data_IF_960470849317
#
_entry.id   IF_960470849317
#
_cell.length_a   1.000
_cell.length_b   1.000
_cell.length_c   1.000
_cell.angle_alpha   90.00
_cell.angle_beta   90.00
_cell.angle_gamma   90.00
#
_symmetry.space_group_name_H-M   'P 1'
#
loop_
_entity.id
_entity.type
_entity.pdbx_description
1 polymer ?
#
# COMPACT_ATOMS: atom_id res chain seq x y z
N UNK A 1 -12.05 8.82 4.37
CA UNK A 1 -10.88 8.17 4.15
C UNK A 1 -10.20 9.43 3.52
N UNK A 2 -9.30 10.35 3.55
CA UNK A 2 -8.40 10.80 3.07
C UNK A 2 -8.05 10.30 2.03
N UNK A 3 -6.69 11.08 1.02
CA UNK A 3 -5.53 10.73 0.29
C UNK A 3 -5.45 11.91 -0.39
N UNK A 4 -3.40 12.03 0.22
CA UNK A 4 -2.96 13.64 0.16
C UNK A 4 -1.74 12.78 -0.98
N UNK A 5 -1.77 13.79 -2.01
CA UNK A 5 -0.21 13.88 -2.50
C UNK A 5 0.57 14.92 -2.71
N UNK A 6 1.77 15.24 -2.98
CA UNK A 6 2.54 16.31 -2.83
C UNK A 6 2.73 16.97 -4.02
N UNK A 7 2.38 17.91 -4.70
CA UNK A 7 2.51 18.68 -5.30
C UNK A 7 3.91 18.94 -5.52
N UNK A 8 4.51 19.36 -4.64
CA UNK A 8 6.03 19.33 -4.44
C UNK A 8 6.62 18.07 -3.33
N UNK A 9 7.88 18.30 -3.46
CA UNK A 9 8.86 17.07 -2.37
C UNK A 9 9.29 17.52 -0.95
N UNK A 10 9.09 18.94 -1.36
CA UNK A 10 9.03 19.69 -0.18
C UNK A 10 8.20 19.97 1.22
N UNK A 11 9.37 20.05 2.19
CA UNK A 11 8.46 19.79 3.06
C UNK A 11 9.73 19.28 4.25
N UNK A 12 8.96 19.34 6.32
CA UNK A 12 9.91 19.26 6.83
C UNK A 12 9.43 18.07 7.59
N UNK A 13 10.09 16.83 7.85
CA UNK A 13 10.17 16.19 8.80
C UNK A 13 9.56 16.31 10.81
N UNK A 14 8.66 16.11 10.91
CA UNK A 14 8.82 16.78 12.87
C UNK A 14 9.50 15.63 13.53
N UNK A 15 10.25 16.08 14.77
CA UNK A 15 11.30 15.21 15.61
C UNK A 15 10.55 13.98 15.78
N UNK A 16 9.60 13.26 15.58
CA UNK A 16 9.17 12.42 16.33
C UNK A 16 9.03 10.97 14.93
N UNK A 17 9.44 11.84 13.73
CA UNK A 17 9.55 11.17 12.49
C UNK A 17 10.69 10.94 12.15
N UNK A 18 11.73 12.27 12.57
CA UNK A 18 12.97 12.16 11.88
C UNK A 18 13.71 11.08 13.03
N UNK A 19 13.53 10.74 14.00
CA UNK A 19 13.75 9.62 15.24
C UNK A 19 13.85 7.66 14.27
N UNK A 20 12.86 8.40 13.25
CA UNK A 20 13.05 7.04 12.55
C UNK A 20 13.68 6.69 11.04
N UNK A 21 14.66 7.67 10.70
CA UNK A 21 15.30 7.73 9.60
C UNK A 21 16.82 7.44 10.29
N UNK A 22 17.44 6.81 9.25
CA UNK A 22 19.12 7.27 10.06
C UNK A 22 19.50 8.00 9.68
N UNK A 23 20.96 8.35 9.96
CA UNK A 23 21.32 9.44 9.79
C UNK A 23 22.54 9.08 8.18
N UNK A 24 22.84 7.64 8.15
CA UNK A 24 23.39 7.01 7.00
C UNK A 24 22.28 6.79 5.84
N UNK A 25 20.79 7.25 6.39
CA UNK A 25 20.19 6.84 4.89
C UNK A 25 20.76 7.83 3.33
N UNK A 26 20.60 7.41 2.47
CA UNK A 26 21.07 8.08 1.51
C UNK A 26 19.69 9.16 1.06
N UNK A 27 20.09 10.33 -0.02
CA UNK A 27 19.17 11.11 -0.26
C UNK A 27 17.71 10.69 -0.72
N UNK A 28 17.92 9.70 -1.86
CA UNK A 28 16.41 9.53 -1.89
C UNK A 28 15.47 8.75 -0.98
N UNK A 29 15.94 8.18 -0.12
CA UNK A 29 15.56 7.50 0.75
C UNK A 29 14.53 8.27 2.07
N UNK A 30 15.58 9.70 2.28
CA UNK A 30 15.52 10.67 2.66
C UNK A 30 14.37 11.87 2.50
N UNK A 31 14.11 12.09 0.96
CA UNK A 31 13.33 12.37 0.32
C UNK A 31 11.98 11.80 0.22
N UNK A 32 11.68 10.15 0.04
CA UNK A 32 10.81 9.86 -0.05
C UNK A 32 10.36 9.10 1.40
N UNK A 33 11.07 9.14 2.32
CA UNK A 33 10.58 9.35 3.99
C UNK A 33 9.65 10.39 4.38
N UNK A 34 10.32 11.46 3.88
CA UNK A 34 9.77 12.76 4.30
C UNK A 34 8.20 13.06 3.56
N UNK A 35 8.93 12.93 2.18
CA UNK A 35 7.29 13.03 1.30
C UNK A 35 6.37 12.24 1.99
N UNK A 36 6.38 10.93 2.28
CA UNK A 36 5.35 10.19 3.16
C UNK A 36 4.77 10.83 3.85
N UNK A 37 5.62 10.90 4.99
CA UNK A 37 4.99 11.96 6.66
C UNK A 37 4.38 13.08 6.37
N UNK A 38 4.40 14.10 5.07
CA UNK A 38 4.03 15.00 4.82
C UNK A 38 2.25 14.42 4.15
N UNK A 39 2.51 13.74 3.30
CA UNK A 39 1.04 13.23 2.73
C UNK A 39 0.12 12.63 3.93
N UNK A 40 0.59 11.84 4.33
CA UNK A 40 0.02 11.51 5.72
C UNK A 40 -0.44 12.78 6.78
N UNK A 41 0.35 13.56 6.66
CA UNK A 41 -0.16 14.64 7.74
C UNK A 41 -1.63 15.66 7.04
N UNK A 42 -1.24 16.07 5.61
CA UNK A 42 -1.97 16.70 5.03
C UNK A 42 -3.24 15.62 4.55
N UNK A 43 -2.81 14.40 4.23
CA UNK A 43 -4.53 13.90 4.69
C UNK A 43 -5.78 13.25 5.98
N UNK A 44 -4.73 13.27 7.10
CA UNK A 44 -4.70 14.02 8.71
C UNK A 44 -5.91 15.46 8.27
N UNK A 45 -5.45 16.65 7.82
CA UNK A 45 -5.99 17.86 7.73
C UNK A 45 -6.94 17.94 6.91
N UNK A 46 -7.37 17.24 5.53
CA UNK A 46 -8.36 16.94 4.88
C UNK A 46 -9.43 15.54 5.57
N UNK A 47 -9.33 14.77 6.49
CA UNK A 47 -10.40 14.65 7.40
C UNK A 47 -10.58 15.36 8.76
N UNK A 48 -10.27 16.42 8.77
CA UNK A 48 -10.68 17.82 10.17
C UNK A 48 -9.53 17.49 11.26
N UNK A 49 -8.64 16.44 10.64
CA UNK A 49 -7.73 15.73 11.94
C UNK A 49 -6.31 17.17 12.11
N UNK A 50 -5.87 16.83 12.96
CA UNK A 50 -4.51 17.84 13.78
C UNK A 50 -3.33 16.83 12.51
N UNK A 51 -2.66 17.65 12.46
CA UNK A 51 -1.81 16.69 11.69
C UNK A 51 -0.26 16.40 12.63
N UNK A 52 -0.46 15.33 12.77
CA UNK A 52 0.37 15.19 14.40
C UNK A 52 1.74 14.13 13.54
N UNK A 53 2.60 13.92 14.48
CA UNK A 53 3.62 13.00 13.65
C UNK A 53 3.22 11.72 13.68
N UNK A 54 3.73 11.30 12.04
CA UNK A 54 3.35 9.65 12.05
C UNK A 54 4.99 9.19 11.73
N UNK A 55 5.72 8.30 13.34
CA UNK A 55 6.66 7.78 13.52
C UNK A 55 6.72 6.35 12.97
N UNK A 56 8.15 5.90 12.33
CA UNK A 56 8.67 4.85 12.01
C UNK A 56 8.09 3.89 13.30
N UNK A 57 7.61 2.46 12.92
CA UNK A 57 8.09 1.29 13.89
C UNK A 57 9.45 0.88 13.48
N UNK A 58 9.25 -0.52 14.92
CA UNK A 58 10.49 -0.89 14.52
C UNK A 58 10.78 -1.83 13.29
N UNK A 59 9.40 -2.44 12.92
CA UNK A 59 9.61 -3.44 11.08
C UNK A 59 9.12 -2.13 10.25
N UNK A 60 9.70 -0.91 10.55
CA UNK A 60 9.10 0.13 9.59
C UNK A 60 7.68 0.76 8.84
N UNK A 61 6.90 -0.01 9.33
CA UNK A 61 5.38 0.65 9.57
C UNK A 61 4.96 1.77 9.69
N UNK A 62 4.07 2.83 9.07
CA UNK A 62 4.20 3.78 10.20
C UNK A 62 3.02 3.54 11.44
N UNK A 63 3.26 4.27 12.27
CA UNK A 63 2.60 4.20 13.72
C UNK A 63 1.88 5.54 13.62
N UNK A 64 0.15 5.13 13.08
CA UNK A 64 -0.47 6.25 13.28
C UNK A 64 -1.21 6.63 14.38
N UNK A 65 -1.42 8.41 14.78
CA UNK A 65 -2.43 8.19 15.77
C UNK A 65 -3.64 8.14 16.54
N UNK A 66 -3.67 7.52 17.46
CA UNK A 66 -4.56 6.82 18.18
C UNK A 66 -6.07 7.26 17.65
N UNK A 67 -6.94 6.06 17.36
CA UNK A 67 -8.63 6.45 16.00
C UNK A 67 -8.13 6.38 15.11
N UNK A 68 -7.03 6.32 14.32
CA UNK A 68 -7.06 6.79 13.13
C UNK A 68 -6.15 4.88 12.49
N UNK A 69 -6.29 4.66 11.45
CA UNK A 69 -6.07 3.48 10.44
C UNK A 69 -5.26 4.67 9.20
N UNK A 70 -4.27 4.18 8.20
CA UNK A 70 -3.31 5.04 7.26
C UNK A 70 -2.27 3.40 6.51
N UNK A 71 -2.31 4.32 4.71
CA UNK A 71 -1.12 3.76 4.26
C UNK A 71 -0.88 4.66 3.90
N UNK A 72 0.85 4.66 3.45
CA UNK A 72 1.85 5.43 2.36
C UNK A 72 2.02 4.98 1.64
N UNK A 73 2.55 5.41 -0.04
CA UNK A 73 3.21 4.34 -0.78
C UNK A 73 3.75 6.10 -1.28
N UNK A 74 4.92 5.44 -2.20
CA UNK A 74 5.80 5.80 -2.98
C UNK A 74 6.44 5.30 -4.16
N UNK A 75 6.55 5.93 -4.92
CA UNK A 75 7.55 5.27 -5.87
C UNK A 75 8.05 6.68 -6.90
N UNK A 76 8.81 6.10 -8.27
CA UNK A 76 9.53 7.65 -8.75
C UNK A 76 8.69 8.57 -9.27
N UNK A 77 8.63 10.15 -8.55
CA UNK A 77 7.81 11.22 -8.74
C UNK A 77 6.91 10.76 -8.51
N UNK A 78 6.20 10.06 -7.79
CA UNK A 78 4.91 10.15 -6.83
C UNK A 78 5.12 9.63 -5.36
N UNK A 79 4.20 10.07 -4.53
CA UNK A 79 3.77 9.73 -3.32
C UNK A 79 2.47 10.12 -2.79
N UNK A 80 1.84 9.35 -1.86
CA UNK A 80 0.54 9.52 -1.82
C UNK A 80 0.20 9.00 -0.17
N UNK A 81 -0.59 9.07 0.81
CA UNK A 81 -1.24 8.55 1.77
C UNK A 81 -2.55 8.77 1.65
N UNK A 82 -3.04 7.80 2.15
CA UNK A 82 -4.36 7.29 2.86
C UNK A 82 -4.84 7.21 4.30
N UNK A 83 -6.07 8.21 4.62
CA UNK A 83 -5.86 7.85 6.38
C UNK A 83 -7.81 8.13 6.50
N UNK A 84 -7.92 7.32 7.73
CA UNK A 84 -9.43 7.26 7.77
C UNK A 84 -9.54 7.22 9.29
N UNK A 85 -10.60 7.28 9.88
CA UNK A 85 -11.13 7.26 11.28
C UNK A 85 -11.66 5.07 11.74
N UNK A 86 -10.96 4.60 12.68
CA UNK A 86 -10.72 3.74 13.11
C UNK A 86 -11.99 3.26 13.14
N UNK A 87 -12.92 3.99 13.93
CA UNK A 87 -14.46 3.59 13.74
C UNK A 87 -15.16 3.14 12.35
N UNK A 88 -15.02 3.82 11.50
CA UNK A 88 -15.05 3.56 10.26
C UNK A 88 -14.67 2.75 9.45
N UNK A 89 -13.35 2.78 9.47
CA UNK A 89 -12.69 1.71 8.38
C UNK A 89 -11.65 0.89 9.33
N UNK A 90 -11.83 -0.43 9.56
CA UNK A 90 -10.46 -1.10 10.07
C UNK A 90 -8.95 -1.16 9.73
N UNK A 91 -9.02 -1.18 8.29
CA UNK A 91 -7.51 -1.13 7.45
C UNK A 91 -8.02 -0.57 6.22
N UNK A 92 -6.83 0.40 5.67
CA UNK A 92 -6.83 0.99 4.68
C UNK A 92 -5.40 0.26 4.28
N UNK A 93 -5.48 0.25 2.75
CA UNK A 93 -3.74 -0.25 1.76
C UNK A 93 -4.46 0.76 0.75
N UNK A 94 -2.67 1.19 0.14
CA UNK A 94 -3.08 1.89 -1.20
C UNK A 94 -1.18 1.74 -1.50
N UNK A 95 -1.58 1.12 -2.86
CA UNK A 95 0.04 1.31 -3.23
C UNK A 95 0.40 2.07 -5.18
N UNK A 96 1.32 2.16 -4.99
CA UNK A 96 2.28 2.78 -6.53
C UNK A 96 2.96 2.20 -6.94
N UNK A 97 3.26 2.17 -8.40
CA UNK A 97 4.14 1.62 -9.03
C UNK A 97 4.26 2.07 -10.43
N UNK A 98 5.40 2.42 -10.87
CA UNK A 98 5.31 2.94 -12.51
C UNK A 98 5.07 1.61 -13.48
N UNK A 99 4.18 1.88 -14.87
CA UNK A 99 3.72 1.51 -15.66
C UNK A 99 4.73 0.89 -16.54
N UNK A 100 5.27 0.05 -15.65
CA UNK A 100 6.44 -0.71 -17.01
C UNK A 100 6.41 -2.49 -16.87
N UNK A 101 6.71 -3.09 -17.57
CA UNK A 101 6.93 -4.11 -17.90
C UNK A 101 8.06 -4.58 -16.91
N UNK A 102 7.46 -5.73 -15.83
CA UNK A 102 8.52 -6.60 -14.70
C UNK A 102 9.01 -7.69 -16.01
N UNK A 103 10.23 -7.82 -15.33
CA UNK A 103 11.43 -9.00 -15.91
C UNK A 103 10.96 -10.16 -15.46
N UNK A 104 11.19 -10.87 -16.32
CA UNK A 104 10.47 -12.50 -16.09
C UNK A 104 10.87 -13.18 -14.69
N UNK A 105 11.65 -12.77 -13.76
CA UNK A 105 12.81 -12.96 -12.55
C UNK A 105 11.38 -12.72 -11.64
N UNK A 106 11.64 -11.00 -11.92
CA UNK A 106 10.06 -10.39 -10.61
C UNK A 106 8.80 -11.16 -10.96
N UNK A 107 8.29 -11.26 -12.12
CA UNK A 107 7.31 -11.75 -12.44
C UNK A 107 6.95 -12.96 -12.00
N UNK A 108 7.89 -14.07 -11.85
CA UNK A 108 8.25 -15.22 -11.08
C UNK A 108 8.11 -15.43 -9.35
N UNK A 109 8.67 -14.55 -8.99
CA UNK A 109 8.63 -13.63 -7.12
C UNK A 109 7.22 -13.33 -6.79
N UNK A 110 6.64 -12.49 -8.01
CA UNK A 110 5.33 -12.32 -7.58
C UNK A 110 4.15 -12.63 -7.92
N UNK A 111 3.86 -13.40 -9.08
CA UNK A 111 2.88 -14.30 -9.95
C UNK A 111 2.53 -14.83 -9.50
N UNK A 112 1.25 -15.72 -9.13
CA UNK A 112 1.04 -17.16 -9.03
C UNK A 112 1.21 -17.87 -10.20
N UNK A 113 1.46 -18.62 -10.87
CA UNK A 113 1.48 -19.31 -12.15
C UNK A 113 -0.15 -19.12 -12.73
N UNK A 114 -0.99 -19.39 -12.09
CA UNK A 114 -2.98 -18.96 -12.51
C UNK A 114 -2.80 -17.61 -12.97
N UNK A 115 -1.93 -16.76 -12.42
CA UNK A 115 -2.21 -15.08 -11.99
C UNK A 115 -1.60 -15.20 -13.21
N UNK A 116 -0.49 -15.51 -13.99
CA UNK A 116 0.53 -15.06 -14.65
C UNK A 116 -0.11 -15.53 -16.17
N UNK A 117 -0.77 -16.57 -16.22
CA UNK A 117 -1.52 -17.19 -17.10
C UNK A 117 -3.15 -16.06 -17.49
N UNK A 118 -3.72 -15.81 -16.43
CA UNK A 118 -4.49 -14.81 -16.63
C UNK A 118 -3.87 -13.90 -17.75
N UNK A 119 -3.38 -13.17 -16.99
CA UNK A 119 -2.54 -11.93 -17.23
C UNK A 119 -2.14 -11.98 -18.95
N UNK A 120 -1.94 -12.94 -19.62
CA UNK A 120 -1.28 -13.25 -20.84
C UNK A 120 -2.90 -13.09 -21.54
N UNK A 121 -4.04 -12.94 -20.94
CA UNK A 121 -5.42 -13.46 -21.81
C UNK A 121 -6.47 -11.38 -21.34
N UNK A 122 -5.71 -10.88 -20.49
CA UNK A 122 -6.18 -9.75 -20.25
C UNK A 122 -6.22 -8.73 -21.57
N UNK A 123 -6.96 -7.53 -21.58
CA UNK A 123 -6.31 -6.26 -22.74
C UNK A 123 -5.07 -5.95 -22.85
N UNK A 124 -4.52 -5.78 -24.20
CA UNK A 124 -2.92 -5.24 -24.38
C UNK A 124 -2.78 -3.65 -23.84
N UNK A 125 -1.97 -3.74 -24.15
CA UNK A 125 -1.39 -2.59 -23.19
C UNK A 125 -1.46 -1.66 -21.85
N UNK A 126 -1.87 -2.38 -21.20
CA UNK A 126 -1.33 -2.77 -19.98
C UNK A 126 -0.35 -3.73 -19.24
N UNK A 127 0.25 -3.28 -18.01
CA UNK A 127 1.20 -4.16 -17.94
C UNK A 127 0.67 -4.55 -16.26
N UNK A 128 0.06 -6.08 -16.61
CA UNK A 128 -1.10 -6.25 -15.92
C UNK A 128 0.02 -6.77 -14.61
N UNK A 129 1.12 -7.25 -15.23
CA UNK A 129 2.10 -8.32 -13.46
C UNK A 129 2.26 -6.74 -12.64
N UNK A 130 2.29 -5.45 -13.69
CA UNK A 130 2.37 -4.36 -12.59
C UNK A 130 1.42 -4.56 -11.86
N UNK A 131 -0.06 -4.65 -12.23
CA UNK A 131 -1.46 -4.32 -11.42
C UNK A 131 -0.91 -5.22 -10.20
N UNK A 132 -0.82 -6.60 -10.17
CA UNK A 132 -0.65 -7.50 -9.68
C UNK A 132 -0.15 -7.20 -8.45
N UNK A 133 1.32 -7.05 -8.88
CA UNK A 133 2.42 -6.08 -7.87
C UNK A 133 1.97 -5.34 -6.81
N UNK A 134 1.18 -4.10 -7.31
CA UNK A 134 0.72 -3.22 -6.54
C UNK A 134 -0.22 -3.55 -6.39
N UNK A 135 -1.25 -4.61 -6.69
CA UNK A 135 -2.51 -5.21 -5.81
C UNK A 135 -2.20 -6.10 -4.23
N UNK A 136 -0.88 -6.77 -4.56
CA UNK A 136 -0.25 -7.22 -3.20
C UNK A 136 0.02 -6.64 -2.51
N UNK A 137 1.20 -5.18 -2.85
CA UNK A 137 1.91 -4.74 -1.94
C UNK A 137 0.47 -4.06 -1.06
N UNK A 138 -1.09 -3.32 -2.09
CA UNK A 138 -2.14 -3.21 -1.33
C UNK A 138 -2.57 -3.83 -0.35
N UNK A 139 -2.39 -4.88 -0.84
CA UNK A 139 -3.55 -6.18 0.40
C UNK A 139 -2.29 -6.31 1.64
N UNK A 140 -0.82 -6.38 1.02
CA UNK A 140 0.18 -6.42 2.38
C UNK A 140 -0.21 -5.70 3.70
N UNK A 141 -0.61 -3.86 2.79
CA UNK A 141 -0.74 -2.79 3.73
C UNK A 141 -2.08 -2.67 4.33
N UNK A 142 -3.13 -3.52 3.43
CA UNK A 142 -4.19 -3.68 4.29
C UNK A 142 -4.13 -4.90 5.43
N UNK A 143 -2.84 -5.82 5.63
CA UNK A 143 -3.37 -7.58 6.39
C UNK A 143 -2.33 -6.94 7.78
N UNK A 144 -1.17 -6.61 7.38
CA UNK A 144 -0.29 -6.01 8.54
C UNK A 144 -0.64 -5.57 9.55
N UNK A 145 -1.25 -4.19 9.06
CA UNK A 145 -1.68 -3.38 10.60
C UNK A 145 -2.53 -4.18 11.63
N UNK A 146 -2.97 -5.51 11.33
CA UNK A 146 -4.01 -6.57 11.61
C UNK A 146 -3.74 -7.79 12.31
N UNK A 147 -3.00 -7.91 11.58
CA UNK A 147 -2.13 -9.41 11.93
C UNK A 147 -1.03 -9.58 12.63
N UNK A 148 -0.43 -8.62 12.02
CA UNK A 148 1.56 -8.23 12.65
C UNK A 148 2.30 -9.45 12.26
N UNK A 149 2.09 -10.14 10.97
CA UNK A 149 2.94 -11.18 10.49
C UNK A 149 2.94 -10.65 8.69
N UNK A 150 3.86 -11.38 8.24
CA UNK A 150 4.20 -10.85 7.02
C UNK A 150 3.48 -11.65 5.65
N UNK A 151 3.55 -11.00 4.79
CA UNK A 151 1.87 -12.07 3.77
C UNK A 151 3.00 -12.04 2.64
N UNK A 152 3.29 -13.01 2.54
CA UNK A 152 4.47 -13.52 0.71
C UNK A 152 3.48 -13.35 -0.26
N UNK A 153 3.71 -12.81 -1.42
CA UNK A 153 3.33 -12.48 -2.80
C UNK A 153 2.53 -13.98 -3.04
N UNK A 154 2.72 -15.06 -2.78
CA UNK A 154 2.40 -16.48 -3.26
C UNK A 154 1.21 -16.27 -2.45
N UNK A 155 1.22 -15.95 -0.86
CA UNK A 155 -0.03 -16.36 0.17
C UNK A 155 -0.98 -15.48 -0.27
N UNK A 156 -1.31 -14.93 -1.61
CA UNK A 156 -2.41 -14.08 -1.90
C UNK A 156 -3.11 -14.58 -3.32
N UNK A 157 -4.10 -14.79 -3.85
CA UNK A 157 -4.17 -15.11 -5.69
C UNK A 157 -4.83 -13.94 -5.57
N UNK A 158 -4.53 -13.08 -6.12
CA UNK A 158 -5.18 -12.21 -7.32
C UNK A 158 -5.99 -12.13 -8.59
N UNK A 159 -7.04 -11.81 -8.51
CA UNK A 159 -8.16 -11.51 -9.48
C UNK A 159 -7.92 -9.85 -10.07
N UNK A 160 -8.20 -9.94 -11.32
CA UNK A 160 -8.51 -8.32 -11.67
C UNK A 160 -9.47 -8.50 -12.48
N UNK A 161 -10.05 -7.45 -12.41
CA UNK A 161 -11.75 -7.51 -13.72
C UNK A 161 -11.47 -5.74 -14.41
N UNK A 162 -10.57 -5.67 -15.55
CA UNK A 162 -10.41 -4.82 -16.25
C UNK A 162 -11.49 -3.63 -16.69
N UNK A 163 -13.32 -4.30 -16.47
CA UNK A 163 -14.28 -4.06 -17.06
C UNK A 163 -14.32 -2.97 -15.80
N UNK A 164 -14.63 -3.35 -14.57
CA UNK A 164 -15.03 -2.63 -13.39
C UNK A 164 -13.34 -1.72 -12.89
N UNK A 165 -12.31 -2.12 -12.98
CA UNK A 165 -11.00 -1.43 -12.52
C UNK A 165 -11.24 -1.83 -11.01
N UNK A 166 -11.56 -3.46 -10.85
CA UNK A 166 -11.47 -3.91 -9.43
C UNK A 166 -10.77 -5.31 -9.39
N UNK A 167 -9.99 -5.29 -7.93
CA UNK A 167 -9.33 -6.46 -8.15
C UNK A 167 -9.95 -7.00 -6.91
N UNK A 168 -10.06 -8.03 -6.77
CA UNK A 168 -10.10 -9.53 -6.02
C UNK A 168 -8.93 -9.88 -5.44
N UNK A 169 -8.58 -10.31 -3.94
CA UNK A 169 -7.41 -10.76 -3.36
C UNK A 169 -8.04 -11.80 -2.28
N UNK A 170 -7.78 -13.22 -2.42
CA UNK A 170 -7.95 -14.22 -1.94
C UNK A 170 -6.63 -15.07 -1.09
N UNK A 171 -6.95 -14.68 0.26
CA UNK A 171 -5.45 -15.00 1.14
C UNK A 171 -5.57 -16.42 1.77
N UNK A 172 -4.71 -17.01 1.82
CA UNK A 172 -4.59 -18.65 1.97
C UNK A 172 -4.77 -18.58 3.25
N UNK A 173 -5.57 -18.70 4.33
CA UNK A 173 -5.23 -18.91 6.24
C UNK A 173 -4.56 -19.69 6.75
N UNK A 174 -4.34 -20.68 5.52
CA UNK A 174 -3.11 -21.83 5.80
C UNK A 174 -1.91 -21.81 6.46
N UNK A 175 -1.25 -20.67 5.73
CA UNK A 175 0.01 -20.16 6.05
C UNK A 175 0.45 -19.22 7.06
N UNK A 176 -0.38 -19.04 7.73
CA UNK A 176 -0.35 -17.61 8.50
C UNK A 176 -0.03 -17.53 9.78
N UNK A 177 0.88 -17.35 10.11
CA UNK A 177 0.55 -16.94 11.73
C UNK A 177 0.39 -15.68 12.45
N UNK A 178 -1.19 -16.00 12.83
CA UNK A 178 -1.98 -14.59 13.38
C UNK A 178 -1.74 -14.15 15.10
N UNK A 179 -1.42 -13.18 14.88
CA UNK A 179 -0.83 -12.94 16.24
C UNK A 179 -2.40 -12.97 16.93
N UNK A 180 -2.33 -13.22 18.49
CA UNK A 180 -3.51 -14.30 19.10
C UNK A 180 -4.51 -13.02 19.44
N UNK A 181 -5.77 -13.42 18.82
CA UNK A 181 -7.08 -12.29 18.62
C UNK A 181 -7.21 -11.68 17.67
N UNK A 182 -6.22 -11.76 16.58
CA UNK A 182 -6.30 -10.73 15.43
C UNK A 182 -7.74 -12.07 14.68
N UNK A 183 -7.90 -11.14 13.82
CA UNK A 183 -9.12 -11.71 12.87
C UNK A 183 -8.98 -11.35 11.83
N UNK A 184 -7.55 -12.30 10.82
CA UNK A 184 -6.92 -12.39 9.35
C UNK A 184 -8.22 -12.14 8.01
N UNK A 185 -8.27 -10.91 7.40
CA UNK A 185 -9.34 -11.20 6.68
C UNK A 185 -8.65 -11.98 5.27
N UNK A 186 -9.95 -13.22 5.01
CA UNK A 186 -9.48 -13.95 3.88
C UNK A 186 -10.07 -13.62 2.92
N UNK A 187 -10.42 -12.05 2.20
CA UNK A 187 -10.43 -11.98 1.37
C UNK A 187 -10.49 -10.01 1.40
N UNK A 188 -9.56 -9.15 0.38
CA UNK A 188 -9.56 -8.12 0.13
C UNK A 188 -10.19 -7.76 -0.87
N UNK A 189 -11.19 -6.87 -1.17
CA UNK A 189 -10.99 -6.00 -2.76
C UNK A 189 -11.04 -4.51 -2.33
N UNK A 190 -10.37 -4.11 -3.82
CA UNK A 190 -9.85 -3.30 -4.20
C UNK A 190 -9.98 -3.04 -5.58
N UNK A 191 -9.75 -1.72 -5.65
CA UNK A 191 -9.62 -0.58 -7.01
C UNK A 191 -7.91 -0.11 -7.59
N UNK A 192 -8.19 -0.80 -8.98
CA UNK A 192 -6.88 0.37 -9.62
C UNK A 192 -7.35 0.73 -10.12
N UNK A 193 -6.01 1.73 -11.11
CA UNK A 193 -5.99 2.42 -12.23
C UNK A 193 -4.50 2.84 -12.60
N UNK A 194 -5.02 2.73 -13.83
CA UNK A 194 -3.94 2.49 -14.84
C UNK A 194 -3.66 3.82 -15.63
N UNK A 195 -2.30 4.65 -15.50
CA UNK A 195 -2.07 5.56 -16.69
C UNK A 195 -0.96 5.63 -17.68
N UNK A 196 -0.66 6.51 -18.39
CA UNK A 196 0.85 6.00 -18.83
C UNK A 196 2.21 5.43 -18.34
N UNK A 197 2.23 6.03 -17.30
CA UNK A 197 3.27 6.00 -15.90
C UNK A 197 2.99 5.62 -14.74
N UNK A 198 1.69 5.39 -14.55
CA UNK A 198 1.53 4.90 -12.93
C UNK A 198 0.52 3.83 -12.80
N UNK A 199 0.45 2.83 -12.11
CA UNK A 199 -0.06 1.70 -11.82
C UNK A 199 -0.24 2.35 -10.39
N UNK A 200 -1.88 2.28 -9.75
CA UNK A 200 -2.61 3.07 -8.41
C UNK A 200 -3.20 1.79 -7.78
N UNK A 201 -2.90 1.51 -6.81
CA UNK A 201 -4.07 0.48 -6.11
C UNK A 201 -4.34 0.64 -5.01
N UNK A 202 -5.43 0.41 -4.43
CA UNK A 202 -6.42 1.01 -3.36
C UNK A 202 -7.33 -0.14 -2.81
N UNK A 203 -7.47 -0.43 -1.14
CA UNK A 203 -8.11 -1.02 -0.56
C UNK A 203 -8.83 -0.68 0.63
N UNK A 204 -9.79 -1.13 0.90
CA UNK A 204 -10.24 -0.82 2.54
C UNK A 204 -11.02 -2.07 2.95
N UNK A 205 -10.71 -2.33 3.98
CA UNK A 205 -11.39 -3.66 5.50
C UNK A 205 -12.12 -2.65 6.26
N UNK A 206 -13.72 -2.87 6.22
CA UNK A 206 -15.02 -2.19 7.08
C UNK A 206 -14.74 -3.44 8.43
N UNK A 207 -15.24 -2.55 9.38
CA UNK A 207 -15.24 -3.03 10.69
C UNK A 207 -15.80 -4.50 10.87
#
# INVERSE_FOLDING_TARGET
>A
MAVAEPPDWTGALLAAEAAGLSDRAVESRRRDFTAGRVCARRAMVMLGLPPVAVPAAADRSPVWPPGTVGAITHTRGYCAAAVARAHEIRSVGVDAEQHRQLSPEVRRLICLPEEDERCSRLPPGVSWPAVLFSAKETVYKVWHPIVGSWLDFHDALVEVDPDSGTFTARIAPARIDAAAGARPPATVVGRFAVDTTLVRTAAVLLP
#
